data_IF_141543630735
#
_entry.id   IF_141543630735
#
_cell.length_a   1.000
_cell.length_b   1.000
_cell.length_c   1.000
_cell.angle_alpha   90.00
_cell.angle_beta   90.00
_cell.angle_gamma   90.00
#
_symmetry.space_group_name_H-M   'P 1'
#
loop_
_entity.id
_entity.type
_entity.pdbx_description
1 polymer ?
#
# COMPACT_ATOMS: atom_id res chain seq x y z
N UNK A 1 5.61 5.56 12.17
CA UNK A 1 5.01 4.39 12.10
C UNK A 1 3.71 4.42 12.51
N UNK A 2 3.31 5.06 13.19
CA UNK A 2 2.30 5.45 14.00
C UNK A 2 1.29 6.45 13.27
N UNK A 3 2.33 7.15 12.60
CA UNK A 3 1.84 8.12 11.44
C UNK A 3 1.36 7.24 10.09
N UNK A 4 1.33 5.76 9.69
CA UNK A 4 0.93 5.50 8.78
C UNK A 4 -0.55 4.95 9.23
N UNK A 5 -0.54 4.71 10.43
CA UNK A 5 -2.17 4.03 10.63
C UNK A 5 -2.73 5.00 11.00
N UNK A 6 -2.65 6.06 11.29
CA UNK A 6 -3.40 7.38 11.45
C UNK A 6 -3.84 7.87 10.00
N UNK A 7 -2.90 8.02 8.92
CA UNK A 7 -3.03 8.42 7.89
C UNK A 7 -4.21 7.68 7.00
N UNK A 8 -4.33 6.43 7.30
CA UNK A 8 -5.06 5.75 6.54
C UNK A 8 -6.39 6.11 7.14
N UNK A 9 -6.48 6.09 8.70
CA UNK A 9 -7.89 6.34 9.24
C UNK A 9 -8.49 7.98 9.15
N UNK A 10 -7.26 8.85 9.02
CA UNK A 10 -7.82 10.56 9.88
C UNK A 10 -7.43 11.03 7.62
N UNK A 11 -6.74 10.55 6.71
CA UNK A 11 -6.76 10.99 5.25
C UNK A 11 -8.02 10.54 4.32
N UNK A 12 -9.02 10.58 5.47
CA UNK A 12 -10.73 10.02 4.56
C UNK A 12 -11.41 10.95 4.28
N UNK A 13 -10.65 11.97 3.97
CA UNK A 13 -10.52 13.61 3.16
C UNK A 13 -10.43 13.46 1.80
N UNK A 14 -8.62 12.26 2.09
CA UNK A 14 -8.37 12.29 0.61
C UNK A 14 -8.42 11.08 -0.48
N UNK A 15 -8.99 9.89 0.82
CA UNK A 15 -8.75 8.63 0.22
C UNK A 15 -10.08 7.92 1.08
N UNK A 16 -11.07 7.41 -0.11
CA UNK A 16 -12.32 6.86 0.35
C UNK A 16 -12.12 5.37 -0.24
N UNK A 17 -12.70 4.71 1.15
CA UNK A 17 -12.86 3.25 0.85
C UNK A 17 -14.38 3.08 0.27
N UNK A 18 -14.19 2.80 -1.41
CA UNK A 18 -15.17 2.37 -2.10
C UNK A 18 -15.90 1.18 -1.99
N UNK A 19 -15.22 0.22 -2.22
CA UNK A 19 -15.91 -1.46 -1.88
C UNK A 19 -15.18 -2.17 -0.62
N UNK A 20 -15.70 -2.99 -0.60
CA UNK A 20 -14.98 -4.25 0.06
C UNK A 20 -15.86 -5.48 0.01
N UNK A 21 -14.43 -6.25 -1.00
CA UNK A 21 -15.02 -7.13 -1.44
C UNK A 21 -14.80 -8.64 -0.59
N UNK A 22 -15.57 -9.47 -0.57
CA UNK A 22 -15.24 -10.94 0.21
C UNK A 22 -14.94 -11.70 -1.47
N UNK A 23 -13.96 -12.95 -1.08
CA UNK A 23 -13.58 -14.04 -2.16
C UNK A 23 -15.19 -14.57 -1.68
N UNK A 24 -15.74 -15.22 -3.33
CA UNK A 24 -17.25 -15.58 -2.96
C UNK A 24 -17.24 -17.26 -2.44
N UNK A 25 -16.01 -18.01 -2.06
CA UNK A 25 -15.54 -19.28 -1.84
C UNK A 25 -15.76 -19.23 -0.15
N UNK A 26 -16.22 -19.71 0.63
CA UNK A 26 -16.72 -19.59 2.28
C UNK A 26 -14.92 -20.00 2.73
N UNK A 27 -14.45 -20.91 2.10
CA UNK A 27 -12.71 -21.62 2.48
C UNK A 27 -11.65 -20.84 1.78
N UNK A 28 -11.92 -19.55 1.08
CA UNK A 28 -11.05 -18.44 0.46
C UNK A 28 -11.08 -17.19 1.09
N UNK A 29 -10.35 -17.13 2.29
CA UNK A 29 -10.30 -15.85 3.14
C UNK A 29 -9.69 -14.93 2.38
N UNK A 30 -10.47 -14.42 1.21
CA UNK A 30 -9.87 -13.64 0.79
C UNK A 30 -10.13 -12.10 1.13
N UNK A 31 -9.88 -10.83 1.26
CA UNK A 31 -10.66 -9.61 1.77
C UNK A 31 -9.68 -8.41 0.29
N UNK A 32 -10.62 -7.87 0.12
CA UNK A 32 -10.13 -6.70 -0.80
C UNK A 32 -10.39 -5.12 -0.71
N UNK A 33 -10.02 -4.14 -0.04
CA UNK A 33 -10.82 -2.63 0.10
C UNK A 33 -9.97 -1.83 -0.82
N UNK A 34 -10.43 -1.53 -1.82
CA UNK A 34 -10.32 -0.36 -2.84
C UNK A 34 -10.12 0.99 -2.21
N UNK A 35 -9.08 1.44 -2.43
CA UNK A 35 -9.18 3.00 -1.68
C UNK A 35 -9.03 3.64 -3.50
N UNK A 36 -9.42 5.07 -3.33
CA UNK A 36 -9.29 5.95 -4.46
C UNK A 36 -9.02 7.45 -3.29
N UNK A 37 -7.86 8.13 -4.18
CA UNK A 37 -7.66 9.54 -4.43
C UNK A 37 -9.30 10.04 -4.17
N UNK A 38 -9.67 11.54 -4.00
CA UNK A 38 -10.63 12.58 -4.15
C UNK A 38 -9.66 13.79 -3.84
N UNK A 39 -8.17 13.63 -3.30
CA UNK A 39 -7.72 14.98 -3.79
C UNK A 39 -7.05 15.65 -5.42
N UNK A 40 -7.10 16.65 -5.14
CA UNK A 40 -7.00 17.56 -6.41
C UNK A 40 -5.44 18.01 -6.13
N UNK A 41 -4.33 17.96 -7.37
CA UNK A 41 -3.21 17.97 -7.18
C UNK A 41 -2.59 19.58 -8.07
N UNK A 42 -1.72 20.38 -7.35
CA UNK A 42 -1.24 21.33 -7.97
C UNK A 42 -0.10 21.06 -8.51
N UNK A 43 0.74 21.72 -9.33
CA UNK A 43 2.44 21.43 -9.78
C UNK A 43 3.27 22.02 -8.60
N UNK A 44 4.16 21.14 -8.26
CA UNK A 44 5.20 21.46 -7.78
C UNK A 44 6.17 22.44 -8.44
N UNK A 45 6.05 22.67 -9.43
CA UNK A 45 7.03 23.80 -10.17
C UNK A 45 6.57 25.33 -10.07
N UNK A 46 5.30 25.19 -10.53
CA UNK A 46 4.48 26.49 -11.28
C UNK A 46 3.33 26.58 -10.02
N UNK A 47 3.17 25.65 -9.88
CA UNK A 47 1.74 25.56 -8.83
C UNK A 47 0.33 25.62 -9.62
N UNK A 48 0.14 25.78 -10.65
CA UNK A 48 -0.83 25.74 -11.54
C UNK A 48 -1.51 24.53 -11.53
N UNK A 49 -2.82 24.31 -11.57
CA UNK A 49 -3.45 23.26 -11.70
C UNK A 49 -3.17 21.80 -12.63
N UNK A 50 -2.76 20.30 -11.99
CA UNK A 50 -2.78 19.67 -12.67
C UNK A 50 -4.06 18.81 -13.04
N UNK A 51 -3.94 18.34 -14.52
CA UNK A 51 -4.92 17.11 -15.08
C UNK A 51 -4.66 15.59 -14.94
N UNK A 52 -5.68 14.87 -14.67
CA UNK A 52 -5.58 13.41 -14.42
C UNK A 52 -5.68 13.20 -16.37
N UNK A 53 -4.25 12.99 -16.56
CA UNK A 53 -4.00 11.72 -17.94
C UNK A 53 -4.12 10.60 -18.23
N UNK A 54 -4.07 9.90 -17.34
CA UNK A 54 -4.43 8.10 -17.52
C UNK A 54 -4.61 8.09 -15.79
N UNK A 55 -4.62 6.39 -15.24
CA UNK A 55 -5.16 5.61 -14.37
C UNK A 55 -4.30 4.65 -14.11
N UNK A 56 -4.06 4.77 -12.75
CA UNK A 56 -3.19 3.18 -12.32
C UNK A 56 -4.12 2.40 -11.53
N UNK A 57 -4.36 1.30 -11.37
CA UNK A 57 -5.00 0.30 -10.24
C UNK A 57 -3.78 -0.78 -9.87
N UNK A 58 -3.16 -0.92 -8.40
CA UNK A 58 -2.19 -1.87 -7.69
C UNK A 58 -3.24 -2.42 -6.66
N UNK A 59 -2.48 -3.79 -6.46
CA UNK A 59 -2.81 -4.62 -5.70
C UNK A 59 -1.90 -4.61 -4.51
N UNK A 60 -2.29 -4.30 -2.98
CA UNK A 60 -0.83 -4.17 -1.92
C UNK A 60 -1.24 -5.26 -0.74
N UNK A 61 -0.54 -5.91 -0.56
CA UNK A 61 -0.92 -6.87 0.43
C UNK A 61 -0.72 -6.53 2.01
N UNK A 62 -1.78 -6.62 2.43
CA UNK A 62 -2.02 -6.11 3.81
C UNK A 62 -1.68 -6.86 4.96
N UNK A 63 -1.68 -6.38 6.36
CA UNK A 63 -1.46 -7.93 7.40
C UNK A 63 -3.20 -8.28 7.56
N UNK A 64 -3.37 -9.86 7.74
CA UNK A 64 -4.30 -10.49 7.95
C UNK A 64 -5.29 -10.55 9.51
N UNK A 65 -6.63 -10.09 8.97
CA UNK A 65 -7.05 -10.07 10.39
C UNK A 65 -7.23 -11.13 10.97
N UNK A 66 -7.52 -12.32 10.98
CA UNK A 66 -7.48 -13.48 10.67
C UNK A 66 -5.83 -14.48 10.34
N UNK A 67 -5.73 -15.47 11.51
CA UNK A 67 -5.11 -16.95 10.35
C UNK A 67 -5.51 -17.40 8.83
N UNK A 68 -4.46 -17.59 8.29
CA UNK A 68 -4.35 -17.80 6.79
C UNK A 68 -5.57 -16.84 5.72
N UNK A 69 -5.86 -15.92 6.67
CA UNK A 69 -6.78 -14.87 5.94
C UNK A 69 -5.96 -13.78 4.55
N UNK A 70 -6.31 -13.78 3.10
CA UNK A 70 -5.56 -12.59 2.72
C UNK A 70 -6.11 -11.50 2.43
N UNK A 71 -5.38 -10.78 2.79
CA UNK A 71 -6.20 -9.31 2.68
C UNK A 71 -5.19 -8.38 1.60
N UNK A 72 -5.95 -7.43 1.02
CA UNK A 72 -5.48 -6.78 0.24
C UNK A 72 -6.29 -5.14 0.12
N UNK A 73 -5.50 -4.31 -0.59
CA UNK A 73 -5.76 -2.91 -0.47
C UNK A 73 -5.69 -2.68 -2.14
N UNK A 74 -6.89 -2.38 -3.07
CA UNK A 74 -6.79 -1.94 -3.92
C UNK A 74 -6.43 -0.63 -4.35
N UNK A 75 -5.31 -0.19 -4.35
CA UNK A 75 -5.55 1.62 -4.66
C UNK A 75 -5.74 1.76 -5.85
N UNK A 76 -6.78 3.03 -6.46
CA UNK A 76 -6.61 3.21 -7.81
C UNK A 76 -6.54 4.76 -7.54
N UNK A 77 -5.61 5.20 -8.33
CA UNK A 77 -4.96 6.25 -8.60
C UNK A 77 -4.87 7.30 -10.27
N UNK A 78 -4.18 8.32 -10.00
CA UNK A 78 -4.12 8.74 -11.30
C UNK A 78 -2.72 9.17 -11.81
N UNK A 79 -2.31 9.42 -12.97
CA UNK A 79 -1.32 10.28 -13.13
C UNK A 79 -1.69 11.69 -13.63
N UNK A 80 -0.87 12.39 -13.18
CA UNK A 80 -0.93 13.80 -13.52
C UNK A 80 0.05 14.46 -14.74
N UNK A 81 -0.90 15.52 -15.35
CA UNK A 81 0.01 16.93 -16.25
C UNK A 81 0.18 18.15 -15.91
N UNK A 82 0.74 18.58 -15.95
CA UNK A 82 0.67 20.32 -15.64
C UNK A 82 0.62 20.75 -17.25
N UNK A 83 -0.36 21.11 -17.60
CA UNK A 83 -0.30 21.77 -18.76
C UNK A 83 0.75 23.35 -19.20
N UNK A 84 0.98 23.95 -17.70
CA UNK A 84 1.38 25.29 -17.98
C UNK A 84 3.65 24.54 -18.43
N UNK A 85 3.69 24.00 -17.97
CA UNK A 85 5.37 23.41 -17.77
C UNK A 85 5.56 21.94 -18.16
N UNK A 86 4.45 21.35 -18.40
CA UNK A 86 4.22 20.01 -18.90
C UNK A 86 5.26 18.45 -17.69
N UNK A 87 5.28 19.84 -16.71
CA UNK A 87 5.24 18.44 -15.31
C UNK A 87 4.43 17.24 -15.18
N UNK A 88 5.47 15.92 -15.06
CA UNK A 88 4.25 14.85 -14.48
C UNK A 88 4.47 14.23 -13.52
N UNK A 89 3.30 13.83 -12.50
CA UNK A 89 3.34 12.99 -11.58
C UNK A 89 2.68 11.97 -11.36
N UNK A 90 2.60 11.01 -10.49
CA UNK A 90 2.00 10.04 -10.45
C UNK A 90 1.65 10.24 -9.06
N UNK A 91 0.46 9.66 -8.47
CA UNK A 91 -0.17 9.27 -7.51
C UNK A 91 0.91 8.47 -6.63
N UNK A 92 1.12 8.79 -5.08
CA UNK A 92 1.99 8.18 -4.24
C UNK A 92 0.91 7.30 -3.96
N UNK A 93 1.38 5.75 -3.55
CA UNK A 93 0.38 5.08 -3.20
C UNK A 93 0.49 4.75 -1.94
N UNK A 94 -0.82 5.29 -0.51
CA UNK A 94 -0.95 5.49 0.61
C UNK A 94 -0.38 4.00 0.98
N UNK A 95 0.10 3.79 1.82
CA UNK A 95 0.63 2.69 3.03
C UNK A 95 1.58 1.60 2.58
N UNK A 96 2.09 2.04 1.57
CA UNK A 96 2.95 1.43 0.81
C UNK A 96 4.09 1.07 0.98
N UNK A 97 4.71 0.12 1.89
CA UNK A 97 6.07 -0.16 2.49
C UNK A 97 6.99 0.17 1.10
N UNK A 98 8.40 1.11 1.05
CA UNK A 98 9.15 1.36 -0.14
C UNK A 98 9.53 0.06 -0.78
N UNK A 99 9.69 0.00 -1.98
CA UNK A 99 10.61 -1.44 -2.33
C UNK A 99 9.40 -2.31 -2.74
N UNK A 100 8.67 -2.43 -1.92
CA UNK A 100 7.44 -3.45 -1.51
C UNK A 100 5.95 -3.80 -2.72
N UNK A 101 5.43 -4.26 -2.69
CA UNK A 101 3.61 -4.73 -2.73
C UNK A 101 3.41 -5.06 -1.35
N UNK A 102 3.87 -4.29 0.03
CA UNK A 102 2.88 -4.58 0.90
C UNK A 102 2.60 -3.30 1.69
N UNK A 103 1.75 -3.33 2.91
CA UNK A 103 1.56 -2.31 3.35
C UNK A 103 2.63 -2.03 4.70
N UNK A 104 2.68 -1.34 5.18
CA UNK A 104 3.68 -0.93 6.33
C UNK A 104 3.17 -1.13 7.45
N UNK A 105 1.64 -1.44 7.83
CA UNK A 105 1.19 -2.75 8.92
C UNK A 105 2.39 -4.08 8.57
N UNK A 106 2.03 -4.53 7.35
CA UNK A 106 2.65 -5.82 7.13
C UNK A 106 4.37 -5.67 7.43
N UNK A 107 4.73 -5.10 7.16
CA UNK A 107 6.11 -4.62 6.84
C UNK A 107 6.82 -4.65 8.56
N UNK A 108 6.08 -3.81 9.15
CA UNK A 108 6.56 -3.83 10.53
C UNK A 108 6.01 -5.10 11.31
N UNK A 109 5.10 -5.76 11.11
CA UNK A 109 5.01 -6.87 11.51
C UNK A 109 5.92 -8.06 10.64
N UNK A 110 6.66 -7.94 10.26
CA UNK A 110 7.56 -8.82 9.22
C UNK A 110 8.61 -8.48 10.15
N UNK A 111 9.19 -7.03 10.02
CA UNK A 111 10.06 -6.37 11.05
C UNK A 111 10.59 -6.69 12.72
N UNK A 112 9.08 -7.09 13.06
CA UNK A 112 8.93 -7.57 14.86
C UNK A 112 9.06 -9.04 14.62
N UNK A 113 8.86 -9.84 13.67
CA UNK A 113 8.84 -11.42 13.89
C UNK A 113 10.91 -11.76 13.13
N UNK A 114 11.33 -10.81 11.95
CA UNK A 114 12.70 -10.86 12.66
C UNK A 114 13.51 -10.35 13.76
N UNK A 115 12.91 -9.35 14.39
CA UNK A 115 14.02 -9.43 15.33
C UNK A 115 13.75 -9.87 16.84
N UNK A 116 12.46 -10.76 16.44
CA UNK A 116 11.75 -11.99 17.54
C UNK A 116 12.58 -13.38 16.82
N UNK A 117 13.43 -13.12 15.90
CA UNK A 117 14.28 -14.38 15.37
C UNK A 117 13.51 -15.69 14.68
N UNK A 118 12.13 -14.98 14.54
CA UNK A 118 12.03 -16.07 13.00
C UNK A 118 12.54 -15.84 11.92
N UNK A 119 12.43 -17.01 11.46
CA UNK A 119 12.48 -17.34 9.97
C UNK A 119 12.58 -16.93 8.85
N UNK A 120 13.05 -16.61 7.77
CA UNK A 120 12.55 -16.01 6.48
C UNK A 120 11.58 -16.81 5.66
N UNK A 121 11.64 -18.02 6.35
CA UNK A 121 10.52 -19.61 5.50
C UNK A 121 9.54 -19.62 6.24
N UNK A 122 9.89 -19.19 7.68
CA UNK A 122 8.55 -19.01 8.77
C UNK A 122 7.50 -17.98 8.59
N UNK A 123 8.11 -16.72 8.15
CA UNK A 123 7.42 -15.55 8.57
C UNK A 123 6.84 -15.95 6.64
N UNK A 124 7.56 -16.05 5.73
CA UNK A 124 6.68 -16.30 4.48
C UNK A 124 5.31 -17.25 4.51
N UNK A 125 5.71 -18.64 4.73
CA UNK A 125 4.77 -19.17 5.43
C UNK A 125 3.47 -18.27 5.77
N UNK A 126 3.56 -17.99 7.42
CA UNK A 126 2.97 -17.35 8.17
C UNK A 126 2.11 -16.49 7.49
N UNK A 127 2.98 -15.24 6.50
CA UNK A 127 2.02 -14.36 6.13
C UNK A 127 1.68 -14.11 4.44
N UNK A 128 2.37 -15.39 3.71
CA UNK A 128 1.99 -15.67 2.80
C UNK A 128 2.74 -14.97 1.73
N UNK A 129 4.00 -13.98 2.44
CA UNK A 129 4.52 -13.29 1.55
C UNK A 129 6.14 -13.83 0.87
N UNK A 130 6.01 -13.61 -0.33
CA UNK A 130 7.27 -13.94 -0.80
C UNK A 130 8.56 -13.57 -0.37
N UNK A 131 9.48 -14.58 -0.16
CA UNK A 131 10.95 -14.72 0.54
C UNK A 131 11.74 -13.27 -0.02
N UNK A 132 11.89 -12.92 -1.01
CA UNK A 132 12.21 -11.89 -1.68
C UNK A 132 11.67 -10.67 -1.19
N UNK A 133 10.76 -10.40 -0.55
CA UNK A 133 10.06 -9.24 -0.25
C UNK A 133 10.63 -9.12 1.17
N UNK A 134 10.59 -10.03 1.66
CA UNK A 134 11.15 -10.15 3.55
C UNK A 134 12.78 -9.43 3.43
N UNK A 135 13.58 -10.34 2.13
CA UNK A 135 14.66 -9.54 2.20
C UNK A 135 14.57 -8.33 1.91
N UNK A 136 14.01 -7.76 1.29
CA UNK A 136 13.98 -6.23 0.31
C UNK A 136 13.89 -5.52 1.68
N UNK A 137 12.67 -5.85 2.67
CA UNK A 137 12.19 -4.86 4.08
C UNK A 137 13.56 -5.17 4.74
N UNK A 138 13.97 -6.16 5.38
CA UNK A 138 15.26 -6.29 6.06
C UNK A 138 16.28 -5.46 5.50
N UNK A 139 16.89 -5.71 4.17
CA UNK A 139 18.08 -4.58 3.08
C UNK A 139 17.57 -3.32 3.47
N UNK A 140 16.62 -3.00 2.82
CA UNK A 140 16.09 -1.37 3.23
C UNK A 140 15.93 -0.59 3.58
N UNK A 141 14.75 -1.25 5.07
CA UNK A 141 13.91 -0.34 6.13
C UNK A 141 14.80 -1.13 7.59
N UNK A 142 15.55 -2.00 7.68
CA UNK A 142 15.91 -2.74 9.18
C UNK A 142 17.28 -2.36 8.78
N UNK A 143 18.51 -2.11 8.26
CA UNK A 143 19.74 -2.16 7.49
C UNK A 143 20.52 -0.69 7.96
N UNK A 144 19.38 0.03 7.89
CA UNK A 144 19.55 1.81 7.94
C UNK A 144 19.57 2.26 8.76
#
# INVERSE_FOLDING_TARGET
LFYYHNEITFNCQYYRTENITNHPNPHCHTRVTSLRTARDFSCPHCHSRMYSYGAFSVLIKDFPDLPKQKKYIEFSGHRFRCTSCGETITEDIPCQCPFTRVTWDMALWIIHLLKCHTSISAISAMLSVHWSTIQKIQKHIMDK
#
